data_IF_985500945043
#
_entry.id   IF_985500945043
#
_cell.length_a   1.000
_cell.length_b   1.000
_cell.length_c   1.000
_cell.angle_alpha   90.00
_cell.angle_beta   90.00
_cell.angle_gamma   90.00
#
_symmetry.space_group_name_H-M   'P 1'
#
loop_
_entity.id
_entity.type
_entity.pdbx_description
1 polymer ?
#
# COMPACT_ATOMS: atom_id res chain seq x y z
N UNK A 1 -13.77 16.52 -14.22
CA UNK A 1 -13.93 15.49 -14.58
C UNK A 1 -13.84 15.07 -12.91
N UNK A 2 -12.27 14.65 -12.86
CA UNK A 2 -11.98 13.80 -11.06
C UNK A 2 -13.14 13.78 -10.47
N UNK A 3 -13.58 15.50 -10.06
CA UNK A 3 -14.54 15.21 -8.98
C UNK A 3 -15.92 14.71 -8.74
N UNK A 4 -16.37 14.74 -10.71
CA UNK A 4 -18.04 14.53 -10.60
C UNK A 4 -17.59 12.44 -10.77
N UNK A 5 -16.80 11.71 -10.69
CA UNK A 5 -16.51 10.54 -10.80
C UNK A 5 -16.66 10.10 -8.98
N UNK A 6 -16.52 10.89 -8.44
CA UNK A 6 -16.13 10.71 -6.75
C UNK A 6 -17.50 11.49 -6.03
N UNK A 7 -18.18 12.16 -6.79
CA UNK A 7 -19.60 11.93 -6.71
C UNK A 7 -20.43 10.65 -6.97
N UNK A 8 -20.65 10.47 -7.93
CA UNK A 8 -21.23 8.89 -8.16
C UNK A 8 -20.54 7.85 -7.94
N UNK A 9 -19.55 7.96 -7.59
CA UNK A 9 -18.96 6.95 -6.29
C UNK A 9 -19.78 6.99 -5.07
N UNK A 10 -19.79 8.04 -4.41
CA UNK A 10 -20.23 8.37 -3.07
C UNK A 10 -21.74 7.79 -3.09
N UNK A 11 -22.69 8.04 -4.22
CA UNK A 11 -23.68 7.79 -4.15
C UNK A 11 -24.24 6.33 -4.70
N UNK A 12 -23.30 5.80 -5.25
CA UNK A 12 -23.28 4.10 -5.52
C UNK A 12 -22.76 3.70 -3.84
N UNK A 13 -21.71 3.87 -3.21
CA UNK A 13 -21.74 3.98 -1.96
C UNK A 13 -22.81 3.58 -1.00
N UNK A 14 -23.24 4.81 -0.61
CA UNK A 14 -24.88 5.02 -0.05
C UNK A 14 -25.91 3.98 -0.26
N UNK A 15 -25.93 3.79 -1.60
CA UNK A 15 -26.62 2.94 -1.60
C UNK A 15 -26.98 1.35 -1.86
N UNK A 16 -25.07 0.76 -1.76
CA UNK A 16 -25.14 -0.05 -1.49
C UNK A 16 -24.56 -0.68 -0.14
N UNK A 17 -24.18 0.27 0.67
CA UNK A 17 -23.47 0.03 1.73
C UNK A 17 -24.01 -0.23 3.21
N UNK A 18 -24.73 -1.51 3.53
CA UNK A 18 -25.27 -1.18 4.65
C UNK A 18 -24.48 -2.25 5.95
N UNK A 19 -24.27 -1.32 6.83
CA UNK A 19 -23.88 -1.73 8.29
C UNK A 19 -24.21 -3.22 8.55
N UNK A 20 -23.08 -4.24 9.13
CA UNK A 20 -23.29 -5.20 9.98
C UNK A 20 -24.13 -5.26 10.50
N UNK A 21 -25.11 -4.27 11.24
CA UNK A 21 -26.33 -4.31 11.92
C UNK A 21 -27.96 -4.45 11.27
N UNK A 22 -27.46 -4.02 10.13
CA UNK A 22 -28.47 -3.34 8.92
C UNK A 22 -28.70 -4.49 7.55
N UNK A 23 -27.44 -5.30 7.77
CA UNK A 23 -27.41 -6.04 6.28
C UNK A 23 -28.52 -6.66 6.16
N UNK A 24 -29.37 -6.64 5.01
CA UNK A 24 -30.31 -7.73 4.59
C UNK A 24 -29.91 -9.18 4.51
N UNK A 25 -28.54 -9.60 4.35
CA UNK A 25 -28.14 -10.68 3.67
C UNK A 25 -27.04 -11.70 4.63
N UNK A 26 -26.78 -10.85 5.74
CA UNK A 26 -26.06 -11.82 6.72
C UNK A 26 -26.90 -12.44 7.77
N UNK A 27 -26.35 -14.02 7.63
CA UNK A 27 -26.94 -14.55 8.62
C UNK A 27 -26.81 -14.07 10.37
N UNK A 28 -28.32 -14.48 11.08
CA UNK A 28 -28.31 -14.09 12.72
C UNK A 28 -26.62 -14.68 13.12
N UNK A 29 -26.00 -15.55 12.86
CA UNK A 29 -25.10 -16.41 12.94
C UNK A 29 -23.56 -15.57 12.97
N UNK A 30 -23.42 -15.22 11.76
CA UNK A 30 -22.48 -14.64 11.30
C UNK A 30 -22.76 -13.12 12.34
N UNK A 31 -23.97 -12.44 11.98
CA UNK A 31 -23.88 -11.20 12.37
C UNK A 31 -23.39 -10.85 14.18
N UNK A 32 -23.69 -12.17 14.93
CA UNK A 32 -23.33 -11.95 15.99
C UNK A 32 -22.28 -11.95 16.56
N UNK A 33 -21.45 -13.33 15.24
CA UNK A 33 -19.80 -13.55 15.70
C UNK A 33 -18.99 -11.62 14.98
N UNK A 34 -19.79 -11.02 14.14
CA UNK A 34 -18.96 -9.82 13.65
C UNK A 34 -18.88 -8.58 14.79
N UNK A 35 -20.43 -8.68 15.66
CA UNK A 35 -20.32 -7.97 17.00
C UNK A 35 -19.85 -7.83 17.68
N UNK A 36 -19.73 -8.78 17.99
CA UNK A 36 -18.67 -9.96 19.82
C UNK A 36 -17.64 -9.46 19.33
N UNK A 37 -16.80 -10.02 18.45
CA UNK A 37 -15.28 -9.55 17.85
C UNK A 37 -15.57 -7.77 17.55
N UNK A 38 -16.29 -7.44 17.56
CA UNK A 38 -16.04 -5.71 17.42
C UNK A 38 -16.45 -5.03 19.16
N UNK A 39 -17.11 -5.77 19.80
CA UNK A 39 -17.28 -5.07 21.09
C UNK A 39 -15.37 -5.82 21.95
N UNK A 40 -15.10 -6.83 21.54
CA UNK A 40 -13.77 -7.20 21.83
C UNK A 40 -12.83 -6.20 21.69
N UNK A 41 -12.81 -5.92 20.51
CA UNK A 41 -11.72 -4.94 19.97
C UNK A 41 -11.85 -3.60 20.48
N UNK A 42 -12.95 -3.35 21.09
CA UNK A 42 -13.15 -1.88 22.11
C UNK A 42 -12.32 -1.63 23.07
N UNK A 43 -11.08 -1.63 22.55
CA UNK A 43 -10.15 -1.53 23.95
C UNK A 43 -10.31 0.40 24.51
N UNK A 44 -10.97 0.20 25.82
CA UNK A 44 -11.12 1.22 26.95
C UNK A 44 -9.57 2.47 26.97
N UNK A 45 -8.26 1.79 26.10
CA UNK A 45 -7.88 2.79 26.05
C UNK A 45 -7.77 4.53 25.23
N UNK A 46 -8.01 5.73 25.73
CA UNK A 46 -8.09 6.60 24.77
C UNK A 46 -6.43 6.94 24.42
N UNK A 47 -6.44 7.06 22.99
CA UNK A 47 -5.31 8.00 21.84
C UNK A 47 -3.53 7.91 22.54
N UNK A 48 -4.05 8.41 24.06
CA UNK A 48 -2.87 8.93 24.85
C UNK A 48 -2.19 7.59 25.74
N UNK A 49 -3.39 6.75 25.58
CA UNK A 49 -2.43 5.29 26.36
C UNK A 49 -1.28 4.65 25.42
N UNK A 50 -1.55 4.91 23.59
CA UNK A 50 -0.73 4.10 23.14
C UNK A 50 0.56 4.82 22.88
N UNK A 51 0.71 5.79 23.52
CA UNK A 51 2.05 6.34 23.41
C UNK A 51 2.81 6.39 24.40
N UNK A 52 2.27 4.79 24.74
CA UNK A 52 2.92 4.54 26.30
C UNK A 52 3.66 3.25 26.07
N UNK A 53 3.11 2.77 24.62
CA UNK A 53 3.46 1.36 24.44
C UNK A 53 4.90 1.47 22.86
N UNK A 54 5.77 0.77 23.68
CA UNK A 54 7.12 0.59 23.02
C UNK A 54 6.68 0.45 21.18
N UNK A 55 6.11 -0.73 21.45
CA UNK A 55 5.41 -1.44 19.92
C UNK A 55 4.88 0.08 18.91
N UNK A 56 4.05 0.64 19.63
CA UNK A 56 3.35 2.28 18.91
C UNK A 56 4.60 2.77 18.62
N UNK A 57 5.66 2.90 19.13
CA UNK A 57 6.73 3.73 18.51
C UNK A 57 7.26 3.12 17.23
N UNK A 58 7.54 1.85 17.60
CA UNK A 58 8.37 0.83 16.89
C UNK A 58 7.75 1.25 15.47
N UNK A 59 6.46 1.22 15.35
CA UNK A 59 5.41 0.87 14.19
C UNK A 59 5.42 2.39 13.45
N UNK A 60 5.30 2.98 14.35
CA UNK A 60 5.35 4.54 13.84
C UNK A 60 6.89 5.27 12.98
N UNK A 61 7.80 4.86 13.39
CA UNK A 61 8.72 5.08 13.16
C UNK A 61 9.08 4.23 11.86
N UNK A 62 8.99 3.19 11.95
CA UNK A 62 9.15 1.91 10.59
C UNK A 62 8.03 2.06 9.76
N UNK A 63 7.20 3.08 9.75
CA UNK A 63 5.98 3.71 9.14
C UNK A 63 6.67 5.03 8.14
N UNK A 64 7.12 6.44 9.04
CA UNK A 64 7.52 7.43 8.67
C UNK A 64 8.41 7.07 7.63
N UNK A 65 9.50 6.13 8.24
CA UNK A 65 10.56 5.78 7.29
C UNK A 65 10.54 5.25 6.10
N UNK A 66 9.48 4.22 6.10
CA UNK A 66 9.05 3.69 4.55
C UNK A 66 8.16 4.11 3.54
N UNK A 67 7.57 5.31 4.02
CA UNK A 67 6.56 6.17 3.86
C UNK A 67 7.19 7.16 2.89
N UNK A 68 8.61 7.78 3.50
CA UNK A 68 9.54 8.65 3.27
C UNK A 68 9.87 8.34 1.36
N UNK A 69 10.35 7.17 0.99
CA UNK A 69 10.49 7.08 -0.57
C UNK A 69 9.70 7.32 -1.70
N UNK A 70 8.44 6.36 -1.22
CA UNK A 70 7.20 6.68 -1.84
C UNK A 70 6.95 8.45 -1.77
N UNK A 71 6.87 8.92 -1.28
CA UNK A 71 6.29 10.52 -0.82
C UNK A 71 7.05 11.20 -1.88
N UNK A 72 8.31 11.19 -1.92
CA UNK A 72 9.76 11.45 -2.84
C UNK A 72 9.33 10.98 -4.10
N UNK A 73 9.37 9.75 -4.60
CA UNK A 73 9.01 9.42 -5.98
C UNK A 73 7.21 10.14 -6.11
N UNK A 74 6.75 10.07 -5.54
CA UNK A 74 4.87 11.23 -5.62
C UNK A 74 5.38 12.59 -6.27
N UNK A 75 6.46 13.02 -5.78
CA UNK A 75 6.62 14.50 -5.83
C UNK A 75 7.88 14.74 -7.23
N UNK A 76 8.76 14.13 -6.95
CA UNK A 76 10.11 14.23 -8.12
C UNK A 76 10.13 13.54 -9.02
N UNK A 77 9.51 12.69 -9.14
CA UNK A 77 9.61 11.39 -9.97
C UNK A 77 9.17 12.02 -11.62
N UNK A 78 8.30 13.09 -12.00
CA UNK A 78 7.97 13.83 -13.13
C UNK A 78 8.90 14.67 -13.20
N UNK A 79 9.49 15.34 -12.24
CA UNK A 79 10.87 16.21 -12.67
C UNK A 79 12.18 15.20 -13.00
N UNK A 80 12.25 14.52 -12.40
CA UNK A 80 13.65 13.75 -12.98
C UNK A 80 13.16 13.33 -14.21
N UNK A 81 12.34 13.17 -14.80
CA UNK A 81 12.49 12.53 -16.07
C UNK A 81 12.26 13.40 -16.65
N UNK A 82 11.85 14.79 -16.29
CA UNK A 82 12.11 15.79 -17.62
C UNK A 82 13.68 16.11 -17.45
N UNK A 83 14.46 16.44 -16.57
CA UNK A 83 15.23 16.96 -16.00
C UNK A 83 16.61 16.08 -16.10
N UNK A 84 16.54 14.76 -16.04
CA UNK A 84 17.86 14.28 -15.91
C UNK A 84 17.52 13.05 -16.65
N UNK A 85 16.41 12.29 -17.29
CA UNK A 85 16.00 11.37 -18.54
C UNK A 85 15.76 11.73 -19.69
N UNK A 86 15.62 13.15 -20.12
CA UNK A 86 15.52 13.98 -20.89
C UNK A 86 13.94 13.81 -21.88
N UNK A 87 13.07 13.11 -20.59
CA UNK A 87 11.83 12.92 -21.34
C UNK A 87 11.16 14.11 -21.68
N UNK A 88 10.36 14.15 -22.90
CA UNK A 88 9.39 15.38 -23.45
C UNK A 88 8.21 15.47 -22.58
N UNK A 89 6.82 16.52 -23.08
CA UNK A 89 6.22 16.55 -22.59
C UNK A 89 4.93 15.22 -22.73
N UNK A 90 5.32 14.99 -23.79
CA UNK A 90 4.68 13.91 -24.55
C UNK A 90 4.81 12.45 -24.27
N UNK A 91 6.11 12.19 -23.83
CA UNK A 91 6.54 10.79 -23.23
C UNK A 91 5.93 11.02 -22.00
N UNK A 92 5.93 11.87 -20.96
CA UNK A 92 4.98 11.93 -19.76
C UNK A 92 3.73 11.55 -19.65
N UNK A 93 3.28 12.38 -20.76
CA UNK A 93 1.46 11.79 -20.26
C UNK A 93 1.42 10.50 -21.23
N UNK A 94 2.13 9.63 -21.80
CA UNK A 94 2.35 8.40 -21.90
C UNK A 94 2.70 7.37 -21.06
N UNK A 95 3.27 7.66 -20.16
CA UNK A 95 4.50 6.78 -19.71
C UNK A 95 4.60 7.10 -18.01
N UNK A 96 3.69 8.37 -17.79
CA UNK A 96 4.40 8.93 -15.99
C UNK A 96 3.07 7.97 -15.06
N UNK A 97 2.29 7.26 -15.80
CA UNK A 97 1.22 6.48 -14.61
C UNK A 97 1.40 5.13 -14.65
N UNK A 98 2.62 4.47 -15.57
CA UNK A 98 3.22 3.04 -15.34
C UNK A 98 3.55 2.84 -13.92
N UNK A 99 4.30 3.51 -13.29
CA UNK A 99 4.74 3.47 -11.93
C UNK A 99 3.69 3.45 -10.75
N UNK A 100 2.77 3.87 -11.11
CA UNK A 100 1.50 4.17 -10.21
C UNK A 100 0.58 2.71 -10.01
N UNK A 101 0.59 2.37 -11.58
CA UNK A 101 -0.02 0.50 -11.59
C UNK A 101 0.53 -0.46 -11.17
N UNK A 102 2.15 -0.22 -11.10
CA UNK A 102 3.39 -0.72 -10.79
C UNK A 102 3.15 -0.84 -9.21
N UNK A 103 3.10 0.21 -8.77
CA UNK A 103 2.80 0.43 -7.30
C UNK A 103 1.44 -0.46 -6.92
N UNK A 104 0.10 -0.44 -7.38
CA UNK A 104 -1.01 -1.30 -7.16
C UNK A 104 -1.03 -2.56 -7.21
N UNK A 105 -0.58 -3.17 -8.47
CA UNK A 105 0.13 -3.90 -8.28
C UNK A 105 0.86 -5.11 -7.33
N UNK A 106 1.56 -4.01 -7.27
CA UNK A 106 2.59 -4.41 -5.54
C UNK A 106 2.21 -4.47 -4.70
N UNK A 107 1.31 -3.86 -4.47
CA UNK A 107 -0.01 -3.67 -3.10
C UNK A 107 -1.09 -4.98 -2.91
N UNK A 108 -1.39 -5.53 -3.88
CA UNK A 108 -1.92 -6.79 -4.74
C UNK A 108 -1.26 -7.49 -4.29
N UNK A 109 -0.27 -7.60 -4.83
CA UNK A 109 0.73 -8.99 -4.57
C UNK A 109 1.25 -9.33 -3.85
N UNK A 110 1.54 -8.34 -2.77
CA UNK A 110 2.18 -7.93 -0.97
C UNK A 110 0.90 -8.63 -0.04
N UNK A 111 -0.73 -8.22 -0.68
CA UNK A 111 -1.18 -8.84 0.55
C UNK A 111 -2.19 -9.85 -0.23
N UNK A 112 -2.17 -10.79 -1.23
CA UNK A 112 -1.49 -11.95 -1.64
C UNK A 112 -1.01 -13.01 -1.06
N UNK A 113 0.61 -12.43 -1.38
CA UNK A 113 1.52 -13.13 -0.70
C UNK A 113 1.63 -13.57 0.87
N UNK A 114 1.14 -12.22 1.70
CA UNK A 114 0.81 -12.46 3.16
C UNK A 114 -0.32 -13.35 3.38
N UNK A 115 -1.47 -13.01 2.80
CA UNK A 115 -2.65 -14.22 3.18
C UNK A 115 -2.48 -15.53 2.48
N UNK A 116 -1.82 -15.98 1.17
CA UNK A 116 -0.85 -17.35 1.11
C UNK A 116 -0.10 -17.64 2.03
N UNK A 117 1.05 -17.23 2.90
CA UNK A 117 1.38 -17.80 3.86
C UNK A 117 0.76 -18.26 4.87
N UNK A 118 0.10 -17.05 5.21
CA UNK A 118 -0.62 -17.38 6.50
C UNK A 118 -1.49 -18.69 6.25
N UNK A 119 -2.61 -19.33 5.31
CA UNK A 119 -3.14 -19.94 4.85
C UNK A 119 -2.12 -21.36 4.46
N UNK A 120 -1.11 -21.40 4.36
CA UNK A 120 0.34 -22.37 4.39
C UNK A 120 0.49 -22.63 6.18
N UNK A 121 -0.09 -22.02 7.21
CA UNK A 121 0.04 -22.18 8.00
C UNK A 121 1.36 -21.87 8.56
N UNK A 122 2.03 -20.25 7.81
CA UNK A 122 2.73 -19.81 9.37
C UNK A 122 1.94 -18.69 10.11
N UNK A 123 3.21 -18.56 10.92
CA UNK A 123 2.03 -17.04 12.14
C UNK A 123 2.02 -15.61 11.27
N UNK A 124 1.30 -15.48 11.37
CA UNK A 124 0.84 -13.98 10.85
C UNK A 124 1.84 -12.94 11.04
N UNK A 125 2.89 -12.90 12.11
CA UNK A 125 3.89 -12.36 12.32
C UNK A 125 5.22 -13.06 11.41
N UNK A 126 5.58 -14.25 11.44
CA UNK A 126 6.35 -14.79 10.23
C UNK A 126 5.56 -14.39 8.28
N UNK A 127 4.74 -14.49 8.64
CA UNK A 127 3.71 -13.78 6.82
C UNK A 127 3.93 -12.69 6.81
N UNK A 128 3.94 -11.53 7.84
CA UNK A 128 4.43 -10.30 7.61
C UNK A 128 5.74 -9.90 7.19
N UNK A 129 6.74 -10.11 8.37
CA UNK A 129 8.01 -10.00 8.27
C UNK A 129 8.13 -10.46 6.98
N UNK A 130 8.16 -11.86 6.61
CA UNK A 130 8.82 -12.05 5.10
C UNK A 130 8.53 -11.40 3.78
N UNK A 131 7.32 -10.86 3.87
CA UNK A 131 6.35 -10.05 3.08
C UNK A 131 7.61 -8.59 3.03
N UNK A 132 7.84 -8.25 4.21
CA UNK A 132 8.36 -6.30 4.31
C UNK A 132 9.78 -6.83 3.86
N UNK A 133 10.57 -8.22 4.39
CA UNK A 133 11.64 -8.52 4.48
C UNK A 133 11.91 -8.53 2.33
N UNK A 134 11.55 -9.30 1.69
CA UNK A 134 10.99 -9.78 -0.05
C UNK A 134 11.32 -8.29 -0.02
N UNK A 135 10.29 -7.25 -0.08
CA UNK A 135 9.94 -5.66 -0.36
C UNK A 135 11.25 -4.85 -0.33
N UNK A 136 11.58 -4.56 0.82
CA UNK A 136 12.97 -3.97 1.29
C UNK A 136 14.10 -4.86 0.30
N UNK A 137 14.09 -5.40 0.13
CA UNK A 137 15.27 -6.69 -1.07
C UNK A 137 15.29 -6.06 -2.29
N UNK A 138 13.83 -5.98 -3.04
CA UNK A 138 13.38 -5.67 -3.98
C UNK A 138 13.52 -3.91 -4.46
N UNK A 139 13.42 -3.52 -3.34
CA UNK A 139 13.59 -2.09 -3.72
C UNK A 139 14.98 -2.05 -3.84
N UNK A 140 16.21 -2.40 -3.18
CA UNK A 140 17.32 -2.35 -2.99
C UNK A 140 17.86 -2.41 -4.46
N UNK A 141 17.46 -3.84 -5.16
CA UNK A 141 17.47 -4.32 -6.57
C UNK A 141 17.07 -3.41 -7.74
N UNK A 142 16.19 -2.52 -7.18
CA UNK A 142 15.58 -1.57 -8.39
C UNK A 142 16.47 -0.48 -8.12
N UNK A 143 16.49 0.05 -7.00
CA UNK A 143 17.21 1.75 -7.02
C UNK A 143 18.80 1.69 -7.67
N UNK A 144 19.36 0.62 -6.81
CA UNK A 144 20.78 0.55 -7.06
C UNK A 144 21.15 0.95 -8.99
N UNK A 145 20.51 -0.31 -9.61
CA UNK A 145 20.57 -0.16 -10.96
C UNK A 145 19.96 1.05 -11.58
N UNK A 146 18.88 1.61 -11.71
CA UNK A 146 18.53 2.68 -11.69
C UNK A 146 19.14 4.02 -11.62
N UNK A 147 20.18 3.92 -10.72
CA UNK A 147 21.29 5.31 -10.76
C UNK A 147 22.36 5.05 -11.84
N UNK A 148 22.94 3.88 -11.72
CA UNK A 148 24.21 3.37 -12.98
C UNK A 148 23.47 3.44 -14.35
N UNK A 149 22.39 3.54 -14.49
CA UNK A 149 21.04 3.29 -16.48
C UNK A 149 21.68 4.42 -16.74
N UNK A 150 22.02 4.52 -18.17
CA UNK A 150 22.18 5.86 -19.05
C UNK A 150 20.59 5.49 -19.93
N UNK A 151 20.08 4.52 -20.13
CA UNK A 151 18.99 4.16 -20.83
C UNK A 151 17.70 4.79 -19.88
N UNK A 152 17.26 5.80 -20.87
CA UNK A 152 15.82 6.74 -20.04
C UNK A 152 14.82 5.23 -19.64
N UNK A 153 14.49 4.36 -20.57
CA UNK A 153 13.58 3.47 -20.75
C UNK A 153 13.68 2.60 -20.13
N UNK A 154 15.10 2.00 -19.48
CA UNK A 154 15.38 1.43 -18.44
C UNK A 154 15.41 1.48 -17.19
N UNK A 155 15.68 3.15 -17.10
CA UNK A 155 15.64 3.71 -15.85
C UNK A 155 13.80 3.60 -15.21
N UNK A 156 13.39 4.15 -16.67
CA UNK A 156 11.34 3.87 -16.11
C UNK A 156 11.06 2.73 -15.69
N UNK A 157 11.68 1.40 -16.24
CA UNK A 157 11.54 0.14 -16.05
C UNK A 157 12.07 -0.27 -14.31
N UNK A 158 13.04 0.39 -14.06
CA UNK A 158 13.58 -0.24 -12.78
C UNK A 158 13.00 0.85 -11.58
N UNK A 159 12.14 2.49 -11.58
CA UNK A 159 11.37 2.91 -10.99
C UNK A 159 10.04 2.07 -10.49
N UNK A 160 9.62 1.93 -11.87
CA UNK A 160 8.32 0.84 -11.73
C UNK A 160 8.32 -0.26 -11.27
N UNK A 161 9.58 -0.92 -11.24
CA UNK A 161 9.85 -2.17 -10.57
C UNK A 161 10.39 -1.84 -9.12
N UNK A 162 11.11 -0.72 -8.29
CA UNK A 162 11.18 0.06 -7.04
C UNK A 162 9.50 0.35 -6.35
N UNK A 163 8.58 1.32 -7.45
CA UNK A 163 7.43 1.57 -6.84
C UNK A 163 6.64 0.09 -6.19
N UNK A 164 6.42 -1.01 -7.13
CA UNK A 164 6.05 -2.11 -7.06
C UNK A 164 6.38 -2.50 -5.71
N UNK A 165 7.60 -2.66 -5.95
CA UNK A 165 7.87 -3.31 -4.33
C UNK A 165 7.94 -2.60 -3.23
N UNK A 166 8.33 -0.86 -3.14
CA UNK A 166 7.95 -0.31 -1.98
C UNK A 166 6.53 -0.53 -1.73
N UNK A 167 5.62 -1.01 -2.66
CA UNK A 167 4.19 -1.10 -2.20
C UNK A 167 3.65 -2.66 -1.67
N UNK A 168 4.40 -3.41 -2.15
CA UNK A 168 4.69 -5.27 -1.68
C UNK A 168 4.90 -4.85 0.18
N UNK A 169 5.55 -4.37 0.32
CA UNK A 169 5.85 -4.12 1.77
C UNK A 169 4.61 -3.27 2.97
N UNK A 170 3.80 -2.34 1.66
CA UNK A 170 3.28 -1.35 2.23
C UNK A 170 2.19 -1.85 2.61
N UNK A 171 1.38 -2.78 1.48
CA UNK A 171 0.20 -3.37 1.56
C UNK A 171 0.14 -4.32 3.34
N UNK A 172 1.22 -4.73 3.71
CA UNK A 172 1.05 -5.32 4.94
C UNK A 172 0.96 -4.42 6.40
N UNK A 173 1.60 -3.19 6.12
CA UNK A 173 1.44 -2.53 7.20
C UNK A 173 -0.21 -1.82 7.87
N UNK A 174 -0.92 -2.53 6.71
CA UNK A 174 -2.49 -1.92 6.70
C UNK A 174 -3.03 -2.96 7.23
N UNK A 175 -2.85 -4.03 6.91
CA UNK A 175 -3.32 -5.52 7.57
C UNK A 175 -3.22 -6.14 8.86
#
# INVERSE_FOLDING_TARGET
IPGSLGLVWVILWQRWYHSPETHPAIEHGEQALILDNRSSQQSEGGLTSLLRYREFWGILIARVVSDFPFYFFLFWLPQYLIDVRGFDLRAIALFAWLPWVAADLGALVGGMMSSSLVTRGHSIDRARKTVIWLGAVLVAVAVVPAYYTQSSALALGLICFGLFAIQIKGAVFFT
#
